data_IF_675147172844
#
_entry.id   IF_675147172844
#
_cell.length_a   1.000
_cell.length_b   1.000
_cell.length_c   1.000
_cell.angle_alpha   90.00
_cell.angle_beta   90.00
_cell.angle_gamma   90.00
#
_symmetry.space_group_name_H-M   'P 1'
#
loop_
_entity.id
_entity.type
_entity.pdbx_description
1 polymer ?
#
# COMPACT_ATOMS: atom_id res chain seq x y z
N UNK A 1 1.16 -31.22 13.54
CA UNK A 1 0.37 -29.62 13.46
C UNK A 1 0.73 -29.33 11.81
N UNK A 2 -1.09 -28.68 11.47
CA UNK A 2 -1.03 -28.50 10.16
C UNK A 2 -0.60 -26.76 10.21
N UNK A 3 -0.06 -25.99 9.68
CA UNK A 3 0.70 -24.80 9.94
C UNK A 3 -0.78 -24.14 8.77
N UNK A 4 -1.24 -22.72 9.55
CA UNK A 4 -1.75 -21.71 8.78
C UNK A 4 -1.45 -21.19 7.25
N UNK A 5 0.09 -20.84 6.95
CA UNK A 5 0.55 -20.79 5.89
C UNK A 5 2.02 -21.34 5.82
N UNK A 6 2.76 -21.43 4.93
CA UNK A 6 4.31 -21.65 4.64
C UNK A 6 4.57 -21.39 3.51
N UNK A 7 5.58 -20.23 3.17
CA UNK A 7 6.40 -19.85 2.37
C UNK A 7 6.51 -20.24 1.28
N UNK A 8 6.66 -20.53 -0.15
CA UNK A 8 6.66 -21.71 -0.96
C UNK A 8 8.42 -21.01 -1.85
N UNK A 9 9.43 -21.20 -1.41
CA UNK A 9 10.50 -20.81 -2.12
C UNK A 9 11.27 -21.78 -3.20
N UNK A 10 11.60 -21.65 -4.20
CA UNK A 10 12.17 -22.12 -5.08
C UNK A 10 13.28 -21.65 -5.18
N UNK A 11 14.32 -22.16 -6.43
CA UNK A 11 15.44 -22.43 -6.53
C UNK A 11 15.94 -21.28 -6.77
N UNK A 12 15.17 -20.28 -7.56
CA UNK A 12 15.37 -18.77 -8.29
C UNK A 12 15.40 -18.42 -6.58
N UNK A 13 14.57 -18.49 -5.61
CA UNK A 13 14.70 -17.50 -4.78
C UNK A 13 16.18 -17.39 -4.01
N UNK A 14 16.63 -18.89 -3.97
CA UNK A 14 18.17 -19.22 -3.87
C UNK A 14 18.95 -18.75 -4.46
N UNK A 15 18.91 -19.19 -5.86
CA UNK A 15 19.83 -18.15 -6.76
C UNK A 15 19.96 -16.76 -6.40
N UNK A 16 19.12 -16.26 -6.76
CA UNK A 16 18.97 -14.41 -6.27
C UNK A 16 19.54 -14.55 -5.35
N UNK A 17 19.30 -14.54 -3.80
CA UNK A 17 20.03 -14.69 -2.74
C UNK A 17 21.34 -15.04 -2.78
N UNK A 18 22.08 -15.99 -3.30
CA UNK A 18 23.75 -16.09 -3.45
C UNK A 18 24.07 -15.28 -4.46
N UNK A 19 22.98 -14.53 -5.02
CA UNK A 19 23.75 -13.49 -6.10
C UNK A 19 24.11 -12.12 -5.50
N UNK A 20 23.49 -11.85 -4.31
CA UNK A 20 23.02 -10.44 -3.83
C UNK A 20 24.18 -10.81 -2.79
N UNK A 21 24.78 -11.97 -2.05
CA UNK A 21 25.60 -12.06 -1.23
C UNK A 21 26.89 -12.36 -1.63
N UNK A 22 26.62 -12.58 -3.33
CA UNK A 22 28.10 -12.89 -3.88
C UNK A 22 28.65 -11.34 -4.54
N UNK A 23 27.75 -10.39 -4.43
CA UNK A 23 27.85 -9.41 -5.29
C UNK A 23 28.49 -8.30 -4.08
N UNK A 24 28.12 -8.66 -2.87
CA UNK A 24 28.08 -7.48 -1.43
C UNK A 24 27.35 -6.27 -1.78
N UNK A 25 26.21 -6.99 -2.80
CA UNK A 25 25.30 -5.30 -3.03
C UNK A 25 24.17 -5.52 -1.86
N UNK A 26 24.27 -5.99 -0.50
CA UNK A 26 23.05 -6.02 0.27
C UNK A 26 22.13 -4.67 0.78
N UNK A 27 22.75 -3.15 0.21
CA UNK A 27 21.69 -2.46 0.63
C UNK A 27 20.53 -1.69 -0.31
N UNK A 28 19.40 -1.04 -0.16
CA UNK A 28 18.31 -0.60 -0.24
C UNK A 28 18.33 -0.07 -1.61
N UNK A 29 19.52 -0.04 -2.21
CA UNK A 29 19.53 0.35 -3.82
C UNK A 29 19.89 -0.78 -5.07
N UNK A 30 19.38 -1.33 -5.53
CA UNK A 30 19.75 -2.86 -6.41
C UNK A 30 18.92 -2.79 -7.19
N UNK A 31 19.43 -3.53 -8.67
CA UNK A 31 18.88 -3.87 -9.48
C UNK A 31 17.97 -4.96 -9.27
N UNK A 32 17.93 -5.97 -8.02
CA UNK A 32 16.60 -6.67 -7.73
C UNK A 32 15.38 -5.56 -7.25
N UNK A 33 15.69 -4.61 -6.71
CA UNK A 33 14.76 -3.83 -6.49
C UNK A 33 13.87 -3.06 -7.69
N UNK A 34 14.52 -2.93 -8.78
CA UNK A 34 13.79 -2.22 -9.71
C UNK A 34 13.65 -3.46 -10.57
N UNK A 35 14.18 -4.46 -10.68
CA UNK A 35 13.51 -5.40 -11.61
C UNK A 35 12.29 -5.78 -10.90
N UNK A 36 11.78 -6.04 -9.92
CA UNK A 36 11.14 -6.44 -9.03
C UNK A 36 9.35 -4.93 -8.97
N UNK A 37 9.88 -3.92 -8.70
CA UNK A 37 9.43 -2.93 -9.15
C UNK A 37 8.53 -2.91 -10.75
N UNK A 38 9.53 -2.83 -11.48
CA UNK A 38 9.24 -3.00 -13.29
C UNK A 38 8.13 -4.45 -13.06
N UNK A 39 8.59 -5.53 -12.78
CA UNK A 39 7.76 -7.37 -12.75
C UNK A 39 6.24 -6.63 -12.10
N UNK A 40 6.32 -6.02 -10.99
CA UNK A 40 5.02 -5.61 -10.36
C UNK A 40 4.30 -4.68 -11.11
N UNK A 41 4.53 -3.51 -11.69
CA UNK A 41 3.91 -3.02 -12.58
C UNK A 41 3.47 -3.17 -13.86
N UNK A 42 4.43 -4.37 -14.52
CA UNK A 42 3.83 -4.90 -15.35
C UNK A 42 2.82 -5.93 -14.92
N UNK A 43 2.59 -6.78 -13.97
CA UNK A 43 1.74 -7.58 -13.05
C UNK A 43 0.47 -6.92 -13.07
N UNK A 44 0.61 -5.74 -12.42
CA UNK A 44 -0.82 -4.94 -11.94
C UNK A 44 -1.25 -4.54 -12.95
N UNK A 45 -0.31 -4.38 -13.88
CA UNK A 45 -0.88 -3.10 -15.00
C UNK A 45 -0.86 -1.80 -14.71
N UNK A 46 -0.01 -1.06 -13.48
CA UNK A 46 -0.40 0.34 -13.29
C UNK A 46 0.95 1.02 -14.11
N UNK A 47 0.66 2.20 -13.81
CA UNK A 47 2.21 3.43 -14.08
C UNK A 47 3.39 3.12 -13.11
N UNK A 48 3.13 2.67 -12.15
CA UNK A 48 3.98 3.06 -10.86
C UNK A 48 3.87 1.80 -9.99
N UNK A 49 4.88 1.04 -9.64
CA UNK A 49 5.17 0.77 -8.64
C UNK A 49 6.41 0.48 -7.56
N UNK A 50 6.41 0.90 -6.22
CA UNK A 50 7.70 1.72 -5.43
C UNK A 50 7.31 0.74 -4.36
N UNK A 51 8.99 0.06 -3.89
CA UNK A 51 9.11 -1.18 -3.48
C UNK A 51 9.67 -0.11 -1.90
N UNK A 52 8.57 -0.97 -0.43
CA UNK A 52 8.55 -0.67 0.52
C UNK A 52 9.27 -1.77 1.55
N UNK A 53 9.79 -1.44 2.60
CA UNK A 53 10.39 -1.99 3.71
C UNK A 53 9.35 -3.41 4.49
N UNK A 54 8.28 -2.92 4.28
CA UNK A 54 7.12 -3.75 5.01
C UNK A 54 5.57 -2.97 4.44
N UNK A 55 4.51 -3.96 4.24
CA UNK A 55 3.15 -3.25 4.09
C UNK A 55 2.79 -2.01 4.92
N UNK A 56 3.03 -1.80 6.02
CA UNK A 56 2.81 -0.65 7.19
C UNK A 56 3.70 -0.01 6.40
N UNK A 57 4.79 0.08 6.25
CA UNK A 57 5.08 1.01 5.98
C UNK A 57 5.08 1.74 3.92
N UNK A 58 4.31 0.97 3.46
CA UNK A 58 4.03 1.37 2.31
C UNK A 58 2.60 2.22 2.72
N UNK A 59 1.49 1.60 3.70
CA UNK A 59 0.01 2.13 3.96
C UNK A 59 0.49 3.64 4.61
N UNK A 60 1.96 3.74 5.01
CA UNK A 60 2.13 5.11 5.86
C UNK A 60 2.74 5.69 4.93
N UNK A 61 3.80 5.71 4.14
CA UNK A 61 4.01 6.37 2.93
C UNK A 61 3.06 6.94 2.27
N UNK A 62 2.21 6.06 2.16
CA UNK A 62 1.01 6.49 0.99
C UNK A 62 0.08 7.61 1.90
N UNK A 63 -0.35 7.56 3.05
CA UNK A 63 -0.72 8.88 3.87
C UNK A 63 -0.10 9.80 4.02
N UNK A 64 1.47 9.88 3.95
CA UNK A 64 2.52 10.71 4.03
C UNK A 64 2.49 11.81 2.31
N UNK A 65 1.98 10.55 1.48
CA UNK A 65 2.32 11.40 -0.18
C UNK A 65 1.41 12.13 -0.20
N UNK A 66 -0.06 11.94 0.33
CA UNK A 66 -1.27 12.45 0.80
C UNK A 66 -1.08 13.70 1.48
N UNK A 67 0.21 14.03 1.92
CA UNK A 67 0.09 14.93 3.19
C UNK A 67 -1.05 14.60 3.97
N UNK A 68 -0.91 14.33 4.34
CA UNK A 68 -2.25 13.87 5.38
C UNK A 68 -1.70 13.91 7.03
N UNK A 69 -2.68 15.07 7.58
CA UNK A 69 -1.58 15.23 8.89
C UNK A 69 -2.92 15.45 10.15
N UNK A 70 -2.71 16.12 11.03
CA UNK A 70 -3.71 16.49 12.33
C UNK A 70 -5.03 16.87 11.71
N UNK A 71 -5.19 17.53 11.13
CA UNK A 71 -6.52 18.05 10.28
C UNK A 71 -7.14 17.07 9.97
N UNK A 72 -6.90 16.28 9.27
CA UNK A 72 -7.47 15.10 8.76
C UNK A 72 -7.79 13.80 9.75
N UNK A 73 -9.31 13.66 8.62
CA UNK A 73 -9.72 12.36 9.17
C UNK A 73 -9.65 11.41 8.70
N UNK A 74 -9.42 10.32 8.77
CA UNK A 74 -9.56 8.92 7.74
C UNK A 74 -10.17 7.51 7.87
N UNK A 75 -10.96 7.24 7.04
CA UNK A 75 -11.87 6.36 7.35
C UNK A 75 -11.63 4.79 7.24
N UNK A 76 -11.56 3.83 7.96
CA UNK A 76 -10.76 2.55 8.36
C UNK A 76 -11.90 2.01 8.50
N UNK A 77 -11.89 0.65 8.34
CA UNK A 77 -12.93 -0.46 8.79
C UNK A 77 -12.59 -1.19 9.44
N UNK A 78 -13.60 -1.25 10.85
CA UNK A 78 -12.98 -1.68 11.70
C UNK A 78 -12.66 -3.41 12.05
N UNK A 79 -13.06 -4.12 11.49
CA UNK A 79 -12.67 -5.40 11.05
C UNK A 79 -11.09 -4.96 9.70
N UNK A 80 -9.54 -4.85 10.59
CA UNK A 80 -8.72 -5.24 9.93
C UNK A 80 -7.66 -5.43 10.69
N UNK A 81 -6.71 -5.64 10.22
CA UNK A 81 -5.12 -5.59 10.40
C UNK A 81 -4.85 -4.18 11.27
N UNK A 82 -4.28 -4.45 12.70
CA UNK A 82 -3.99 -3.08 13.20
C UNK A 82 -3.41 -1.92 12.41
N UNK A 83 -2.05 -2.60 11.57
CA UNK A 83 -1.44 -0.86 10.98
C UNK A 83 -2.49 -0.27 9.97
N UNK A 84 -3.44 -0.64 9.45
CA UNK A 84 -4.20 0.15 8.64
C UNK A 84 -4.82 1.40 9.77
N UNK A 85 -5.04 0.88 10.94
CA UNK A 85 -5.42 2.15 12.05
C UNK A 85 -3.94 2.78 12.38
N UNK A 86 -2.95 2.43 12.78
CA UNK A 86 -1.79 2.86 13.23
C UNK A 86 -1.20 4.16 12.68
N UNK A 87 -1.09 3.70 11.20
CA UNK A 87 -0.79 4.76 10.37
C UNK A 87 -0.97 5.89 10.17
N UNK A 88 -2.89 5.78 10.31
CA UNK A 88 -3.47 7.10 10.33
C UNK A 88 -2.58 8.11 11.89
N UNK A 89 -2.66 7.26 12.64
CA UNK A 89 -1.89 8.03 14.55
C UNK A 89 -0.74 7.90 13.97
N UNK A 90 0.07 7.44 12.77
CA UNK A 90 1.62 7.90 12.65
C UNK A 90 1.87 9.40 11.87
N UNK A 91 1.09 9.45 11.08
CA UNK A 91 0.85 11.03 10.59
C UNK A 91 0.11 11.90 11.23
N UNK A 92 -0.16 11.52 13.09
CA UNK A 92 -1.38 12.33 13.94
C UNK A 92 -2.74 12.83 13.14
N UNK A 93 -3.15 12.01 12.35
CA UNK A 93 -4.68 12.15 11.92
C UNK A 93 -5.76 10.98 13.00
N UNK A 94 -6.78 11.28 12.62
CA UNK A 94 -7.98 10.16 13.42
C UNK A 94 -8.55 9.70 12.68
N UNK A 95 -8.11 7.71 12.75
CA UNK A 95 -9.01 6.90 12.78
C UNK A 95 -10.16 6.96 12.98
N UNK A 96 -11.50 7.50 11.84
CA UNK A 96 -12.68 7.13 11.41
C UNK A 96 -13.56 6.05 11.73
N UNK A 97 -13.43 5.05 12.42
CA UNK A 97 -13.86 3.44 12.45
C UNK A 97 -14.97 3.67 11.94
N UNK A 98 -15.53 2.73 10.92
CA UNK A 98 -16.26 2.24 10.37
C UNK A 98 -17.00 0.82 10.41
N UNK A 99 -18.21 0.31 10.06
CA UNK A 99 -18.87 -1.32 10.28
C UNK A 99 -18.63 -1.89 9.22
N UNK A 100 -18.87 -3.24 9.22
CA UNK A 100 -18.00 -3.40 7.90
C UNK A 100 -18.97 -4.87 7.61
N UNK A 101 -19.16 -5.01 6.24
CA UNK A 101 -20.36 -5.65 5.76
C UNK A 101 -20.28 -7.26 6.14
N UNK A 102 -21.21 -8.01 6.76
CA UNK A 102 -21.05 -9.63 7.79
C UNK A 102 -20.84 -10.53 6.63
N UNK A 103 -20.80 -10.27 5.70
CA UNK A 103 -20.51 -11.35 4.47
C UNK A 103 -19.55 -11.59 4.01
N UNK A 104 -18.51 -9.99 3.72
CA UNK A 104 -17.04 -10.34 2.77
C UNK A 104 -16.52 -9.56 3.97
N UNK A 105 -16.99 -9.22 5.28
CA UNK A 105 -16.01 -8.68 6.22
C UNK A 105 -14.91 -6.91 5.71
N UNK A 106 -15.25 -6.69 4.60
CA UNK A 106 -14.97 -5.45 3.90
C UNK A 106 -15.71 -4.36 4.40
N UNK A 107 -15.63 -3.15 3.97
CA UNK A 107 -16.08 -2.17 4.80
C UNK A 107 -17.53 -1.72 4.46
N UNK A 108 -18.38 -1.28 5.40
CA UNK A 108 -19.54 -1.55 4.92
C UNK A 108 -19.61 0.21 4.42
N UNK A 109 -20.46 0.53 2.66
CA UNK A 109 -19.91 1.98 2.77
C UNK A 109 -20.71 2.96 2.78
N UNK A 110 -22.24 2.08 3.66
CA UNK A 110 -23.14 3.29 3.63
C UNK A 110 -22.89 3.25 5.73
N UNK A 111 -21.98 2.61 5.98
CA UNK A 111 -21.57 3.20 7.35
C UNK A 111 -20.53 4.09 7.18
N UNK A 112 -19.84 3.80 6.23
CA UNK A 112 -18.23 5.01 6.03
C UNK A 112 -18.90 6.23 5.68
N UNK A 113 -20.15 6.27 4.64
CA UNK A 113 -20.64 7.62 4.01
C UNK A 113 -21.75 8.08 5.33
N UNK A 114 -21.83 7.06 6.32
CA UNK A 114 -22.37 8.28 7.58
C UNK A 114 -21.48 9.07 8.68
N UNK A 115 -20.05 8.19 8.56
CA UNK A 115 -19.12 8.82 9.19
C UNK A 115 -18.24 10.04 8.60
N UNK A 116 -18.33 10.13 7.26
CA UNK A 116 -18.01 11.57 6.47
C UNK A 116 -18.07 12.51 7.47
N UNK A 117 -17.05 13.71 7.40
CA UNK A 117 -17.14 15.02 8.13
C UNK A 117 -16.67 15.52 7.04
N UNK A 118 -16.51 17.30 7.61
CA UNK A 118 -15.61 17.82 6.65
C UNK A 118 -14.16 17.81 6.54
N UNK A 119 -14.06 17.19 7.58
CA UNK A 119 -12.53 17.03 7.94
C UNK A 119 -11.69 15.59 6.78
N UNK A 120 -12.79 14.53 6.91
CA UNK A 120 -12.63 13.37 6.02
C UNK A 120 -11.59 13.93 4.76
N UNK A 121 -10.16 13.08 4.66
CA UNK A 121 -9.65 13.07 3.64
C UNK A 121 -9.40 11.89 2.51
N UNK A 122 -9.34 11.27 3.39
CA UNK A 122 -9.40 9.82 3.13
C UNK A 122 -10.16 8.08 3.14
N UNK A 123 -10.47 7.22 2.32
CA UNK A 123 -10.94 6.14 2.64
C UNK A 123 -10.06 4.87 2.59
N UNK A 124 -10.05 4.08 3.58
CA UNK A 124 -8.86 2.78 3.29
C UNK A 124 -9.84 1.65 3.48
N UNK A 125 -10.08 1.34 2.04
CA UNK A 125 -10.94 -0.07 1.68
C UNK A 125 -9.65 -1.24 2.35
N UNK A 126 -10.33 -1.88 2.71
CA UNK A 126 -9.37 -3.05 3.21
C UNK A 126 -9.59 -4.33 2.18
N UNK A 127 -8.96 -5.08 1.73
CA UNK A 127 -9.49 -6.17 0.73
C UNK A 127 -9.23 -7.35 1.67
N UNK A 128 -10.21 -7.72 2.82
CA UNK A 128 -9.83 -8.92 3.61
C UNK A 128 -10.25 -10.68 2.67
N UNK A 129 -8.81 -10.95 3.27
CA UNK A 129 -8.14 -12.41 2.61
C UNK A 129 -8.69 -12.83 1.11
N UNK A 130 -8.33 -11.34 0.14
CA UNK A 130 -9.10 -11.03 -1.47
C UNK A 130 -10.22 -10.97 -1.38
N UNK A 131 -11.36 -10.71 -0.61
CA UNK A 131 -12.30 -10.44 -0.70
C UNK A 131 -12.28 -8.57 -0.78
N UNK A 132 -13.61 -8.15 -1.72
CA UNK A 132 -13.14 -6.69 -2.51
C UNK A 132 -14.56 -6.09 -1.24
N UNK A 133 -15.54 -6.42 -0.86
CA UNK A 133 -16.51 -6.00 -0.59
C UNK A 133 -17.27 -5.03 -2.33
N UNK A 134 -17.45 -4.12 -1.99
CA UNK A 134 -18.42 -2.68 -3.09
C UNK A 134 -17.37 -2.06 -3.45
N UNK A 135 -16.37 -2.23 -4.14
CA UNK A 135 -15.11 -1.38 -5.18
C UNK A 135 -16.02 -0.50 -5.60
N UNK A 136 -17.53 -0.65 -6.35
CA UNK A 136 -17.79 0.72 -7.06
C UNK A 136 -18.29 1.59 -6.06
N UNK A 137 -18.98 1.12 -5.25
CA UNK A 137 -19.66 2.09 -4.12
C UNK A 137 -18.79 2.85 -3.34
N UNK A 138 -17.51 2.23 -2.99
CA UNK A 138 -16.40 2.64 -2.41
C UNK A 138 -15.92 3.97 -3.55
N UNK A 139 -15.80 3.78 -4.33
CA UNK A 139 -15.27 4.34 -5.79
C UNK A 139 -15.96 5.70 -5.71
N UNK A 140 -17.69 5.46 -5.82
CA UNK A 140 -18.46 6.70 -6.01
C UNK A 140 -18.61 7.38 -4.68
N UNK A 141 -18.59 6.55 -3.48
CA UNK A 141 -18.53 7.69 -2.15
C UNK A 141 -17.66 8.48 -2.41
N UNK A 142 -15.97 8.29 -2.48
CA UNK A 142 -15.34 8.93 -3.25
C UNK A 142 -15.03 9.92 -4.08
N UNK A 143 -15.42 9.98 -4.85
CA UNK A 143 -15.72 10.86 -6.17
C UNK A 143 -16.63 11.58 -5.60
N UNK A 144 -17.45 11.11 -4.98
CA UNK A 144 -18.97 12.43 -4.63
C UNK A 144 -18.93 13.04 -3.33
N UNK A 145 -17.76 12.85 -2.67
CA UNK A 145 -17.01 13.60 -1.72
C UNK A 145 -15.75 13.86 -1.70
N UNK A 146 -15.22 14.20 -3.06
CA UNK A 146 -13.87 14.73 -3.01
C UNK A 146 -12.89 13.47 -2.08
N UNK A 147 -12.95 12.98 -2.04
CA UNK A 147 -11.86 11.85 -1.43
C UNK A 147 -10.65 10.93 -1.81
N UNK A 148 -9.75 10.96 -1.10
CA UNK A 148 -9.04 9.77 -1.67
C UNK A 148 -8.95 8.18 -1.41
N UNK A 149 -8.47 7.68 -1.60
CA UNK A 149 -8.49 6.12 -1.55
C UNK A 149 -7.29 5.74 -1.62
N UNK A 150 -7.01 5.05 -0.42
CA UNK A 150 -5.76 3.74 0.05
C UNK A 150 -6.17 2.67 -0.27
N UNK A 151 -6.26 1.95 -1.35
CA UNK A 151 -6.54 0.63 -0.52
C UNK A 151 -5.22 -0.29 -0.17
N UNK A 152 -5.60 -0.69 1.03
CA UNK A 152 -5.44 -1.76 1.86
C UNK A 152 -5.49 -3.65 1.07
N UNK A 153 -4.71 -3.37 0.25
CA UNK A 153 -4.47 -4.75 -0.83
C UNK A 153 -3.60 -5.69 -0.24
N UNK A 154 -3.44 -5.64 1.10
CA UNK A 154 -1.82 -6.58 1.83
C UNK A 154 -2.38 -7.98 2.06
N UNK A 155 -3.67 -8.38 1.62
CA UNK A 155 -4.06 -9.54 1.65
C UNK A 155 -4.59 -10.19 0.50
N UNK A 156 -4.81 -9.75 -0.85
CA UNK A 156 -5.19 -9.54 -1.89
C UNK A 156 -4.50 -9.37 -3.52
N UNK A 157 -2.99 -9.62 -3.18
CA UNK A 157 -2.38 -9.97 -4.78
C UNK A 157 -2.84 -10.70 -5.15
N UNK A 158 -2.78 -10.39 -6.54
CA UNK A 158 -3.59 -11.81 -7.74
C UNK A 158 -5.21 -11.61 -7.50
N UNK A 159 -6.03 -10.70 -6.83
CA UNK A 159 -7.41 -10.58 -7.00
C UNK A 159 -7.71 -9.62 -7.94
N UNK A 160 -8.87 -9.55 -8.95
CA UNK A 160 -9.30 -8.87 -9.46
C UNK A 160 -10.25 -8.55 -9.19
N UNK A 161 -10.60 -7.07 -10.04
CA UNK A 161 -12.35 -6.56 -10.01
C UNK A 161 -12.22 -5.91 -11.37
N UNK A 162 -13.26 -6.48 -12.07
CA UNK A 162 -13.61 -6.58 -13.70
C UNK A 162 -12.28 -6.91 -14.49
N UNK A 163 -11.54 -5.50 -14.96
CA UNK A 163 -10.61 -5.68 -15.42
C UNK A 163 -9.34 -5.18 -14.98
N UNK A 164 -9.91 -4.97 -13.87
CA UNK A 164 -8.36 -4.02 -12.94
C UNK A 164 -8.17 -5.34 -11.88
N UNK A 165 -7.18 -4.91 -11.72
CA UNK A 165 -6.30 -5.55 -10.40
C UNK A 165 -6.44 -4.99 -8.77
N UNK A 166 -7.13 -6.02 -8.04
CA UNK A 166 -7.51 -5.65 -6.70
C UNK A 166 -5.93 -4.54 -6.11
N UNK A 167 -6.26 -3.25 -5.74
CA UNK A 167 -4.80 -2.31 -5.29
C UNK A 167 -4.49 -1.26 -6.08
N UNK A 168 -5.55 -1.25 -7.66
CA UNK A 168 -5.02 -0.45 -8.35
C UNK A 168 -6.27 0.40 -9.13
N UNK A 169 -7.14 0.88 -7.90
CA UNK A 169 -8.58 1.82 -8.37
C UNK A 169 -8.66 2.80 -7.92
N UNK A 170 -7.58 2.99 -6.48
CA UNK A 170 -7.75 3.91 -6.00
C UNK A 170 -6.72 4.84 -6.13
N UNK A 171 -6.33 6.36 -5.07
CA UNK A 171 -5.43 7.08 -5.75
C UNK A 171 -3.80 6.08 -5.54
N UNK A 172 -4.08 5.84 -4.24
CA UNK A 172 -2.36 4.70 -3.86
C UNK A 172 -2.91 3.41 -3.09
N UNK A 173 -2.57 2.45 -4.04
CA UNK A 173 -2.83 0.90 -3.19
C UNK A 173 -1.39 0.11 -2.61
N UNK A 174 -1.64 -0.52 -1.79
CA UNK A 174 -0.41 -1.00 -0.91
C UNK A 174 -0.60 -2.80 -0.51
N UNK A 175 0.41 -3.13 -0.94
CA UNK A 175 0.56 -4.42 -0.60
C UNK A 175 2.09 -4.78 0.44
N UNK A 176 1.12 -6.29 0.86
CA UNK A 176 2.06 -6.87 2.12
C UNK A 176 3.17 -7.87 1.41
N UNK A 177 4.59 -7.96 1.67
CA UNK A 177 5.14 -9.45 1.17
C UNK A 177 5.59 -10.03 2.42
N UNK A 178 5.07 -9.80 3.43
CA UNK A 178 5.58 -10.77 5.03
C UNK A 178 5.52 -12.22 4.69
N UNK A 179 5.66 -12.99 5.52
CA UNK A 179 6.35 -14.34 5.21
C UNK A 179 4.74 -15.08 4.84
N UNK A 180 4.29 -14.71 5.02
CA UNK A 180 2.58 -15.28 5.33
C UNK A 180 1.45 -15.09 4.13
N UNK A 181 2.32 -13.82 3.41
CA UNK A 181 1.38 -13.32 2.20
C UNK A 181 1.51 -14.06 1.11
N UNK A 182 0.57 -13.78 -0.19
CA UNK A 182 0.65 -15.24 -1.58
C UNK A 182 1.96 -14.56 -1.84
N UNK A 183 2.87 -13.54 -2.02
CA UNK A 183 4.11 -13.78 -2.72
C UNK A 183 4.78 -12.98 -1.14
N UNK A 184 6.06 -13.64 -0.89
CA UNK A 184 6.75 -13.21 0.24
C UNK A 184 8.15 -12.51 -0.06
N UNK A 185 8.45 -11.67 0.67
CA UNK A 185 10.36 -11.62 0.44
C UNK A 185 10.71 -11.47 2.02
N UNK A 186 10.38 -12.40 3.00
CA UNK A 186 10.65 -12.35 4.48
C UNK A 186 9.96 -11.14 4.94
N UNK A 187 10.27 -9.94 4.69
CA UNK A 187 9.33 -8.34 5.34
C UNK A 187 9.31 -7.93 3.66
N UNK A 188 8.27 -7.39 3.37
CA UNK A 188 8.30 -6.38 2.57
C UNK A 188 6.75 -5.45 1.84
N UNK A 189 7.01 -4.62 1.27
CA UNK A 189 5.60 -4.19 0.70
C UNK A 189 5.82 -3.03 -0.40
N UNK A 190 4.94 -2.58 -1.00
CA UNK A 190 4.73 -1.99 -2.49
C UNK A 190 4.06 -0.97 -2.03
N UNK A 191 4.24 0.18 -2.86
CA UNK A 191 2.79 1.32 -3.17
C UNK A 191 3.00 0.74 -4.72
N UNK A 192 1.34 1.16 -5.07
CA UNK A 192 1.71 1.03 -6.65
C UNK A 192 0.41 2.37 -6.91
N UNK A 193 0.19 3.09 -8.03
CA UNK A 193 -0.21 4.49 -8.31
C UNK A 193 0.00 4.60 -10.03
N UNK A 194 -0.99 5.66 -10.19
CA UNK A 194 -0.89 5.88 -11.74
C UNK A 194 -0.67 7.01 -11.71
N UNK A 195 -0.53 7.79 -11.13
CA UNK A 195 -0.04 9.50 -10.42
C UNK A 195 1.36 9.56 -10.74
N UNK A 196 1.40 9.92 -11.96
CA UNK A 196 3.51 10.11 -11.92
C UNK A 196 3.78 11.54 -10.52
N UNK A 197 2.74 12.01 -10.08
CA UNK A 197 3.58 13.47 -8.78
C UNK A 197 3.26 12.15 -7.62
N UNK A 198 2.47 11.14 -7.30
CA UNK A 198 2.16 10.42 -6.05
C UNK A 198 3.06 9.96 -6.18
N UNK A 199 3.61 9.36 -7.20
CA UNK A 199 5.08 8.12 -7.10
C UNK A 199 6.05 9.03 -7.39
N UNK A 200 6.38 10.07 -7.38
CA UNK A 200 7.90 10.77 -6.98
C UNK A 200 7.75 11.16 -5.72
N UNK A 201 6.39 11.60 -4.93
CA UNK A 201 6.26 12.01 -3.63
C UNK A 201 6.63 10.93 -2.86
N UNK A 202 6.18 9.65 -3.73
CA UNK A 202 6.56 8.34 -2.40
C UNK A 202 8.34 7.95 -2.28
N UNK A 203 8.45 7.86 -3.95
CA UNK A 203 10.26 7.71 -3.91
C UNK A 203 10.95 8.65 -3.13
N UNK A 204 10.16 10.10 -3.35
CA UNK A 204 11.04 11.07 -2.25
C UNK A 204 11.18 11.04 -0.34
N UNK A 205 10.38 10.37 -0.62
CA UNK A 205 10.06 9.83 1.34
C UNK A 205 10.21 8.90 1.30
N UNK A 206 10.26 7.95 0.66
CA UNK A 206 11.28 6.58 0.44
C UNK A 206 12.93 6.96 0.93
N UNK A 207 13.44 8.47 0.35
CA UNK A 207 14.63 8.22 0.26
C UNK A 207 15.27 8.98 0.80
N UNK A 208 14.42 8.82 2.39
CA UNK A 208 14.83 9.91 3.63
C UNK A 208 14.73 11.74 2.82
N UNK A 209 13.42 11.82 1.69
CA UNK A 209 13.30 13.24 1.58
C UNK A 209 14.28 14.02 0.20
N UNK A 210 14.96 12.86 -0.42
CA UNK A 210 15.99 13.33 -0.90
C UNK A 210 15.34 12.90 -2.80
N UNK A 211 15.24 13.90 -3.73
CA UNK A 211 14.22 13.93 -4.90
C UNK A 211 15.06 13.07 -5.66
N UNK A 212 15.18 13.19 -7.20
CA UNK A 212 15.79 12.52 -8.01
C UNK A 212 16.53 13.26 -8.78
N UNK A 213 16.79 14.42 -8.45
CA UNK A 213 18.02 15.44 -9.21
C UNK A 213 18.93 15.89 -8.54
N UNK A 214 18.95 15.39 -6.98
CA UNK A 214 19.98 15.01 -5.83
C UNK A 214 20.33 13.86 -5.82
N UNK A 215 20.25 12.78 -6.36
CA UNK A 215 20.78 11.54 -6.26
C UNK A 215 22.57 11.47 -5.80
N UNK A 216 22.90 12.03 -6.42
CA UNK A 216 24.55 12.18 -6.09
C UNK A 216 24.86 12.65 -4.87
N UNK A 217 24.05 13.76 -4.56
CA UNK A 217 24.04 14.83 -3.40
C UNK A 217 23.47 14.42 -2.27
N UNK A 218 23.89 15.13 -1.22
CA UNK A 218 23.98 14.94 0.15
C UNK A 218 22.80 16.09 0.56
N UNK A 219 21.56 16.13 -0.12
CA UNK A 219 20.76 17.31 -0.27
C UNK A 219 19.39 16.56 0.09
N UNK A 220 18.32 17.49 0.98
CA UNK A 220 16.93 16.44 1.30
C UNK A 220 16.16 17.60 1.39
N UNK A 221 15.15 17.35 0.32
CA UNK A 221 14.39 18.90 0.22
C UNK A 221 13.57 18.54 1.15
N UNK A 222 12.82 17.50 1.36
CA UNK A 222 11.60 17.73 2.19
C UNK A 222 11.63 16.31 4.05
N UNK A 223 11.09 16.92 4.65
CA UNK A 223 11.53 15.49 6.22
C UNK A 223 10.80 14.15 5.42
N UNK A 224 11.38 13.01 5.08
CA UNK A 224 11.31 11.85 4.46
C UNK A 224 12.15 10.49 5.36
#
# INVERSE_FOLDING_TARGET
MLPLAKPNLNSKTLEYTIEWIKTNWISSQGHFVADFEVAMTNYLKVRHAIACSSGTTALHLALCALEIDCADDVIVPSFTFIATANIVKYCSAEPILCDVDSKTFCIDVEDAGRRITSRTAVIIPVYINGHHGDIEAVLELALDRGLHIVEDACQALGGNYGSHKLGTTGSIGCFSFFANKQLTTGEGGMCVTNSDELAEKIRTLRNHGRNKEHRSEYVHDVIG
#
